data_IF_974596515905
#
_entry.id   IF_974596515905
#
_cell.length_a   1.000
_cell.length_b   1.000
_cell.length_c   1.000
_cell.angle_alpha   90.00
_cell.angle_beta   90.00
_cell.angle_gamma   90.00
#
_symmetry.space_group_name_H-M   'P 1'
#
loop_
_entity.id
_entity.type
_entity.pdbx_description
1 polymer ?
#
# COMPACT_ATOMS: atom_id res chain seq x y z
N UNK A 1 6.11 3.92 -24.73
CA UNK A 1 6.52 2.66 -23.64
C UNK A 1 7.59 1.70 -24.78
N UNK A 2 7.86 1.53 -25.43
CA UNK A 2 9.03 1.00 -25.96
C UNK A 2 10.30 1.39 -25.71
N UNK A 3 10.52 2.67 -25.58
CA UNK A 3 11.97 3.05 -24.27
C UNK A 3 11.29 2.60 -22.87
N UNK A 4 10.56 2.70 -22.19
CA UNK A 4 10.57 2.23 -20.80
C UNK A 4 10.47 0.63 -20.60
N UNK A 5 10.31 0.48 -21.81
CA UNK A 5 10.11 -1.96 -21.81
C UNK A 5 11.71 -2.18 -22.20
N UNK A 6 12.49 -0.79 -23.23
CA UNK A 6 13.75 -1.42 -23.09
C UNK A 6 14.91 -1.18 -22.00
N UNK A 7 14.56 -0.04 -20.93
CA UNK A 7 15.14 0.22 -19.93
C UNK A 7 14.50 -0.71 -18.52
N UNK A 8 13.55 -1.43 -18.59
CA UNK A 8 13.17 -2.26 -17.74
C UNK A 8 13.95 -3.69 -18.21
N UNK A 9 13.91 -3.82 -19.34
CA UNK A 9 14.63 -5.05 -19.46
C UNK A 9 16.15 -5.01 -19.72
N UNK A 10 17.14 -3.94 -19.61
CA UNK A 10 17.97 -4.10 -19.22
C UNK A 10 18.04 -4.10 -17.60
N UNK A 11 17.23 -3.19 -16.75
CA UNK A 11 17.19 -3.55 -15.62
C UNK A 11 17.38 -4.76 -15.06
N UNK A 12 16.37 -5.58 -15.65
CA UNK A 12 16.02 -7.18 -15.37
C UNK A 12 17.52 -7.97 -15.53
N UNK A 13 18.22 -7.76 -16.72
CA UNK A 13 19.23 -8.24 -17.01
C UNK A 13 20.39 -8.20 -15.98
N UNK A 14 20.16 -6.96 -15.27
CA UNK A 14 21.19 -6.51 -14.65
C UNK A 14 21.41 -6.84 -13.23
N UNK A 15 19.76 -5.93 -12.51
CA UNK A 15 19.79 -6.47 -11.51
C UNK A 15 19.84 -7.20 -9.94
N UNK A 16 20.45 -7.68 -9.12
CA UNK A 16 20.42 -9.17 -8.65
C UNK A 16 19.06 -9.25 -8.03
N UNK A 17 18.87 -10.52 -8.10
CA UNK A 17 17.43 -11.04 -7.02
C UNK A 17 17.37 -10.68 -5.95
N UNK A 18 17.93 -10.72 -5.53
CA UNK A 18 18.45 -10.06 -3.52
C UNK A 18 19.43 -8.90 -3.37
N UNK A 19 19.24 -7.99 -2.25
CA UNK A 19 20.31 -7.51 -1.61
C UNK A 19 20.66 -8.03 -0.32
N UNK A 20 21.52 -7.36 0.19
CA UNK A 20 22.23 -8.24 1.45
C UNK A 20 21.66 -7.02 2.30
N UNK A 21 21.40 -7.44 3.49
CA UNK A 21 20.48 -6.99 5.00
C UNK A 21 20.98 -5.04 5.07
N UNK A 22 22.03 -5.10 4.48
CA UNK A 22 22.32 -3.66 4.35
C UNK A 22 22.03 -2.50 3.42
N UNK A 23 21.36 -2.99 2.57
CA UNK A 23 20.90 -2.45 1.27
C UNK A 23 19.53 -2.66 0.86
N UNK A 24 18.87 -2.96 2.23
CA UNK A 24 17.24 -3.57 2.31
C UNK A 24 16.43 -2.13 1.50
N UNK A 25 14.96 -1.96 1.33
CA UNK A 25 14.69 -1.23 0.62
C UNK A 25 15.31 -0.58 -1.26
N UNK A 26 16.28 -1.26 -1.72
CA UNK A 26 16.98 -1.08 -3.00
C UNK A 26 16.08 -2.12 -4.59
N UNK A 27 15.47 -1.51 -5.38
CA UNK A 27 15.11 -2.04 -6.44
C UNK A 27 15.84 -3.54 -6.67
N UNK A 28 15.26 -4.41 -6.75
CA UNK A 28 15.34 -5.89 -7.46
C UNK A 28 15.09 -6.06 -8.67
N UNK A 29 15.73 -7.05 -9.55
CA UNK A 29 15.39 -7.99 -10.83
C UNK A 29 13.54 -7.74 -10.91
N UNK A 30 13.49 -8.21 -9.36
CA UNK A 30 11.64 -8.66 -9.82
C UNK A 30 10.93 -7.44 -9.43
N UNK A 31 11.19 -6.23 -8.75
CA UNK A 31 10.78 -4.82 -9.02
C UNK A 31 10.53 -4.30 -10.43
N UNK A 32 12.00 -5.07 -11.03
CA UNK A 32 11.82 -4.27 -12.18
C UNK A 32 10.81 -5.22 -13.31
N UNK A 33 10.78 -6.21 -13.29
CA UNK A 33 9.79 -7.11 -13.75
C UNK A 33 7.97 -6.88 -13.61
N UNK A 34 8.05 -6.56 -12.12
CA UNK A 34 6.47 -6.43 -11.59
C UNK A 34 5.74 -4.73 -12.28
N UNK A 35 7.30 -3.58 -12.34
CA UNK A 35 6.88 -2.83 -13.00
C UNK A 35 6.85 -3.03 -14.61
N UNK A 36 7.25 -3.87 -15.56
CA UNK A 36 7.26 -4.28 -16.72
C UNK A 36 5.73 -5.12 -16.89
N UNK A 37 5.94 -5.83 -16.06
CA UNK A 37 4.29 -6.22 -16.38
C UNK A 37 2.75 -5.35 -16.04
N UNK A 38 2.87 -4.23 -14.97
CA UNK A 38 2.15 -3.52 -15.03
C UNK A 38 2.56 -1.85 -16.48
N UNK A 39 3.58 -1.96 -17.39
CA UNK A 39 3.86 -1.47 -18.41
C UNK A 39 3.02 -2.08 -19.32
N UNK A 40 3.06 -3.72 -19.22
CA UNK A 40 1.99 -4.45 -20.45
C UNK A 40 0.53 -4.40 -19.92
N UNK A 41 0.08 -4.29 -18.82
CA UNK A 41 -1.13 -4.00 -18.90
C UNK A 41 -2.07 -3.04 -19.29
N UNK A 42 -1.03 -1.69 -19.30
CA UNK A 42 -1.20 -0.61 -19.78
C UNK A 42 -1.76 -0.30 -21.32
N UNK A 43 -1.15 -1.26 -21.92
CA UNK A 43 -0.98 -1.34 -23.07
C UNK A 43 -1.80 -2.46 -23.99
N UNK A 44 -2.64 -2.99 -22.63
CA UNK A 44 -3.53 -4.12 -22.98
C UNK A 44 -2.78 -5.58 -23.70
N UNK A 45 -1.65 -5.73 -23.32
CA UNK A 45 -0.77 -7.08 -23.58
C UNK A 45 -0.75 -7.65 -22.39
N UNK A 46 -2.13 -8.52 -21.80
CA UNK A 46 -2.44 -9.49 -21.23
C UNK A 46 -1.46 -10.69 -20.59
N UNK A 47 -0.93 -11.51 -21.61
CA UNK A 47 -0.15 -12.74 -21.60
C UNK A 47 1.47 -12.25 -21.57
N UNK A 48 1.72 -10.92 -21.99
CA UNK A 48 3.45 -10.53 -21.12
C UNK A 48 3.00 -10.49 -20.17
N UNK A 49 2.20 -9.55 -19.40
CA UNK A 49 1.75 -8.97 -18.19
C UNK A 49 2.24 -10.35 -16.81
N UNK A 50 0.78 -11.34 -17.39
CA UNK A 50 0.94 -12.76 -17.03
C UNK A 50 2.35 -13.97 -16.77
N UNK A 51 3.16 -13.86 -17.94
CA UNK A 51 4.45 -14.05 -17.79
C UNK A 51 5.10 -13.73 -16.96
N UNK A 52 5.09 -12.22 -16.93
CA UNK A 52 6.29 -11.92 -16.00
C UNK A 52 5.91 -12.00 -14.40
N UNK A 53 4.33 -12.26 -14.21
CA UNK A 53 4.05 -12.19 -13.21
C UNK A 53 4.30 -13.56 -12.49
N UNK A 54 3.57 -14.89 -13.53
CA UNK A 54 3.89 -16.19 -13.00
C UNK A 54 5.79 -16.21 -12.82
N UNK A 55 6.54 -15.42 -13.46
CA UNK A 55 8.41 -16.21 -13.20
C UNK A 55 8.18 -15.27 -11.86
N UNK A 56 7.86 -14.22 -11.30
CA UNK A 56 7.79 -13.51 -9.85
C UNK A 56 7.41 -14.15 -8.70
N UNK A 57 6.22 -14.55 -9.32
CA UNK A 57 5.41 -16.42 -8.04
C UNK A 57 6.21 -17.54 -7.92
N UNK A 58 7.17 -18.08 -9.42
CA UNK A 58 7.72 -19.12 -9.24
C UNK A 58 9.19 -19.16 -8.72
N UNK A 59 9.63 -17.91 -8.57
CA UNK A 59 11.14 -17.65 -7.95
C UNK A 59 10.63 -17.85 -6.68
N UNK A 60 9.88 -18.34 -5.95
CA UNK A 60 9.60 -18.57 -4.16
C UNK A 60 9.60 -17.81 -3.21
N UNK A 61 10.51 -16.36 -4.27
CA UNK A 61 10.86 -15.59 -2.92
C UNK A 61 10.03 -14.27 -2.30
N UNK A 62 8.92 -14.19 -2.99
CA UNK A 62 7.87 -13.49 -2.59
C UNK A 62 6.24 -14.54 -2.34
N UNK A 63 5.73 -13.99 -1.65
CA UNK A 63 4.27 -14.81 -0.90
C UNK A 63 3.26 -13.87 -0.16
N UNK A 64 1.96 -13.78 -0.74
CA UNK A 64 1.06 -13.02 -0.09
C UNK A 64 0.88 -13.52 1.25
N UNK A 65 1.17 -12.24 2.67
CA UNK A 65 1.24 -11.65 3.59
C UNK A 65 -0.20 -12.65 4.19
N UNK A 66 -0.40 -13.25 4.76
CA UNK A 66 -1.48 -14.06 5.45
C UNK A 66 -2.67 -13.24 6.18
N UNK A 67 -1.84 -12.26 7.14
CA UNK A 67 -2.24 -11.04 7.83
C UNK A 67 -2.33 -9.97 6.69
N UNK A 68 -4.06 -9.48 6.44
CA UNK A 68 -3.92 -8.67 5.57
C UNK A 68 -3.31 -6.97 6.46
N UNK A 69 -3.50 -6.95 7.50
CA UNK A 69 -3.69 -5.87 8.07
C UNK A 69 -2.41 -5.60 8.47
N UNK A 70 -1.47 -6.46 8.42
CA UNK A 70 -0.29 -6.49 9.08
C UNK A 70 0.64 -5.66 7.93
N UNK A 71 0.45 -6.00 6.56
CA UNK A 71 0.76 -4.93 5.25
C UNK A 71 1.15 -3.66 5.25
N UNK A 72 -0.24 -2.52 6.07
CA UNK A 72 -0.18 -1.68 6.24
C UNK A 72 0.61 -0.52 7.77
N UNK A 73 1.02 -1.69 8.51
CA UNK A 73 1.84 -1.73 9.55
C UNK A 73 3.17 -1.10 9.54
N UNK A 74 4.06 -0.56 10.40
CA UNK A 74 5.53 -0.12 10.25
C UNK A 74 6.03 -1.75 10.23
N UNK A 75 5.75 -2.41 11.07
CA UNK A 75 6.31 -3.96 11.50
C UNK A 75 5.82 -4.79 9.81
N UNK A 76 5.37 -4.32 9.07
CA UNK A 76 4.66 -5.02 7.69
C UNK A 76 5.92 -4.49 6.80
N UNK A 77 6.64 -3.78 6.85
CA UNK A 77 7.44 -3.05 5.71
C UNK A 77 8.37 -4.58 5.85
N UNK A 78 9.08 -4.10 4.36
CA UNK A 78 9.84 -5.28 3.17
C UNK A 78 9.08 -6.56 3.82
N UNK A 79 7.48 -6.80 4.09
CA UNK A 79 7.20 -8.02 4.42
C UNK A 79 7.48 -8.98 3.10
N UNK A 80 7.81 -10.40 2.91
CA UNK A 80 7.44 -11.51 2.22
C UNK A 80 6.35 -11.09 0.64
N UNK A 81 5.45 -10.22 1.05
CA UNK A 81 4.64 -9.55 -0.17
C UNK A 81 5.07 -8.07 -1.16
N UNK A 82 5.89 -7.42 -0.68
CA UNK A 82 6.70 -6.19 -0.51
C UNK A 82 7.58 -6.80 -1.86
N UNK A 83 7.14 -6.07 -3.15
CA UNK A 83 7.99 -5.74 -4.71
C UNK A 83 9.04 -4.72 -4.42
N UNK A 84 8.78 -3.92 -3.69
CA UNK A 84 9.44 -2.50 -3.84
C UNK A 84 8.39 -1.26 -2.81
N UNK A 85 9.35 -0.70 -2.12
CA UNK A 85 8.29 0.32 -1.18
C UNK A 85 9.17 1.42 -1.37
N UNK A 86 8.59 2.55 -0.86
CA UNK A 86 9.14 4.15 -1.32
C UNK A 86 8.54 4.43 0.44
N UNK A 87 10.13 4.75 1.09
CA UNK A 87 9.93 4.88 2.23
C UNK A 87 9.77 5.97 2.53
N UNK A 88 8.69 6.43 4.05
CA UNK A 88 8.69 7.98 4.81
C UNK A 88 8.91 7.84 5.71
N UNK A 89 9.81 8.48 6.65
CA UNK A 89 9.90 8.85 7.97
C UNK A 89 9.15 10.18 8.46
N UNK A 90 8.80 9.66 9.77
CA UNK A 90 9.00 11.36 10.57
C UNK A 90 9.85 12.10 11.07
N UNK A 91 11.19 11.32 10.65
CA UNK A 91 11.97 12.65 11.34
C UNK A 91 12.03 13.85 9.98
N UNK A 92 12.56 15.32 11.27
CA UNK A 92 12.50 15.88 10.42
C UNK A 92 14.32 15.91 9.80
N UNK A 93 14.42 16.62 9.00
CA UNK A 93 15.69 16.90 8.24
C UNK A 93 16.43 17.82 8.99
N UNK A 94 17.58 18.29 9.09
CA UNK A 94 17.97 19.63 9.71
C UNK A 94 18.03 20.70 8.98
N UNK A 95 17.15 20.90 7.41
CA UNK A 95 17.25 21.96 7.04
C UNK A 95 15.36 22.21 7.13
N UNK A 96 14.84 21.23 8.36
CA UNK A 96 12.83 21.77 8.31
C UNK A 96 12.33 21.15 7.93
N UNK A 97 13.17 20.31 6.73
CA UNK A 97 11.93 19.72 5.67
C UNK A 97 11.33 18.10 6.35
N UNK A 98 10.23 18.09 6.43
CA UNK A 98 9.25 17.02 6.55
C UNK A 98 10.00 15.74 5.35
N UNK A 99 10.43 14.58 5.90
CA UNK A 99 10.25 13.46 5.02
C UNK A 99 9.39 12.52 5.29
N UNK A 100 8.31 13.01 5.64
CA UNK A 100 7.29 11.94 5.77
C UNK A 100 5.95 12.33 4.95
N UNK A 101 4.93 11.33 4.76
CA UNK A 101 3.73 11.40 3.87
C UNK A 101 2.69 12.71 4.50
N UNK A 102 1.93 13.21 4.44
CA UNK A 102 1.08 13.58 4.82
C UNK A 102 -0.42 13.41 4.54
N UNK A 103 -0.69 11.95 3.92
CA UNK A 103 -1.20 11.35 2.90
C UNK A 103 -2.27 10.05 3.90
N UNK A 104 -1.79 10.07 4.69
CA UNK A 104 -2.80 9.56 6.01
C UNK A 104 -3.84 10.65 6.75
N UNK A 105 -3.03 11.83 7.21
CA UNK A 105 -4.08 12.61 7.65
C UNK A 105 -4.61 13.83 6.98
N UNK A 106 -3.88 13.58 5.30
CA UNK A 106 -5.41 14.27 5.23
C UNK A 106 -6.51 13.43 5.03
N UNK A 107 -6.43 11.72 4.89
CA UNK A 107 -7.75 10.92 4.88
C UNK A 107 -8.29 10.79 6.11
N UNK A 108 -7.64 10.84 6.88
CA UNK A 108 -8.12 10.44 8.89
C UNK A 108 -9.27 11.53 8.74
N UNK A 109 -9.74 10.78 10.12
CA UNK A 109 -11.02 11.57 10.54
C UNK A 109 -11.14 12.69 11.02
N UNK A 110 -12.73 13.74 10.46
CA UNK A 110 -12.27 15.26 10.85
C UNK A 110 -12.95 15.44 11.61
N UNK A 111 -12.46 16.20 12.67
CA UNK A 111 -13.26 16.44 13.75
C UNK A 111 -13.44 15.49 14.96
N UNK A 112 -12.19 14.46 15.05
CA UNK A 112 -12.61 13.37 15.95
C UNK A 112 -12.34 13.92 17.11
N UNK A 113 -13.32 14.39 17.84
CA UNK A 113 -13.12 14.36 19.50
C UNK A 113 -14.28 13.66 20.05
N UNK A 114 -14.00 12.77 21.47
CA UNK A 114 -12.52 13.06 22.09
C UNK A 114 -12.15 11.82 21.44
N UNK A 115 -11.26 11.34 20.10
CA UNK A 115 -10.58 10.75 19.56
C UNK A 115 -8.96 11.25 19.48
N UNK A 116 -8.35 10.48 19.48
CA UNK A 116 -7.04 10.94 19.53
C UNK A 116 -6.81 11.28 17.86
N UNK A 117 -7.25 10.41 17.18
CA UNK A 117 -6.55 10.32 15.29
C UNK A 117 -7.54 11.67 14.87
N UNK A 118 -6.62 12.89 14.42
CA UNK A 118 -7.02 13.81 14.05
C UNK A 118 -6.75 14.20 12.11
N UNK A 119 -7.62 14.05 11.32
CA UNK A 119 -7.50 14.54 9.85
C UNK A 119 -8.36 15.57 9.20
N UNK A 120 -8.09 15.55 8.08
CA UNK A 120 -8.89 15.90 7.27
C UNK A 120 -10.20 15.61 6.70
N UNK A 121 -10.75 14.39 6.45
CA UNK A 121 -11.59 13.59 6.36
C UNK A 121 -11.86 13.54 4.68
N UNK A 122 -10.44 14.12 3.73
CA UNK A 122 -10.78 13.99 2.04
C UNK A 122 -10.77 12.01 1.54
N UNK A 123 -11.24 12.05 0.65
CA UNK A 123 -11.39 11.07 -0.23
C UNK A 123 -11.88 9.69 0.77
N UNK A 124 -13.62 10.45 1.32
CA UNK A 124 -13.73 9.07 2.43
C UNK A 124 -14.16 8.02 1.42
N UNK A 125 -14.22 6.74 1.64
CA UNK A 125 -15.06 5.86 1.62
C UNK A 125 -16.25 5.39 0.99
N UNK A 126 -16.64 5.36 -0.58
CA UNK A 126 -17.90 5.72 -1.46
C UNK A 126 -18.82 4.83 -0.63
N UNK A 127 -20.68 4.54 -0.62
CA UNK A 127 -21.11 3.78 0.06
C UNK A 127 -21.08 2.58 -1.07
N UNK A 128 -20.75 2.75 -1.88
CA UNK A 128 -20.89 1.89 -3.41
C UNK A 128 -19.68 0.94 -3.11
N UNK A 129 -18.81 1.60 -2.24
CA UNK A 129 -17.24 0.22 -1.67
C UNK A 129 -17.96 -0.54 -0.83
N UNK A 130 -18.82 0.40 -0.07
CA UNK A 130 -19.20 -0.54 1.52
C UNK A 130 -20.13 -1.88 0.91
N UNK A 131 -21.08 -1.01 0.01
CA UNK A 131 -22.33 -2.17 -0.56
C UNK A 131 -21.10 -3.33 -1.29
N UNK A 132 -20.21 -3.14 -2.11
CA UNK A 132 -19.64 -4.20 -3.08
C UNK A 132 -18.63 -5.16 -1.49
N UNK A 133 -18.14 -4.93 -0.31
CA UNK A 133 -18.17 -5.82 0.54
C UNK A 133 -18.60 -6.06 0.77
N UNK A 134 -19.93 -6.05 1.35
CA UNK A 134 -21.37 -6.02 1.89
C UNK A 134 -21.48 -7.19 0.95
N UNK A 135 -22.08 -6.73 -0.10
CA UNK A 135 -22.37 -8.10 -0.97
C UNK A 135 -21.61 -8.74 -1.36
N UNK A 136 -20.55 -9.33 -1.35
CA UNK A 136 -19.32 -10.91 -1.04
C UNK A 136 -19.52 -11.08 0.03
N UNK A 137 -20.16 -10.38 1.65
CA UNK A 137 -19.32 -10.71 2.57
C UNK A 137 -18.23 -10.83 3.14
N UNK A 138 -17.32 -9.65 2.15
CA UNK A 138 -15.99 -10.11 2.60
C UNK A 138 -15.70 -9.12 3.96
N UNK A 139 -15.16 -9.29 4.70
CA UNK A 139 -15.01 -9.09 6.33
C UNK A 139 -13.79 -8.97 6.37
N UNK A 140 -12.68 -8.93 5.91
CA UNK A 140 -11.09 -9.20 6.03
C UNK A 140 -10.45 -7.85 5.56
N UNK A 141 -10.91 -7.57 4.29
CA UNK A 141 -10.29 -6.05 4.33
C UNK A 141 -11.14 -4.71 4.24
N UNK A 142 -12.25 -5.25 4.96
CA UNK A 142 -13.49 -4.01 5.27
C UNK A 142 -12.39 -3.67 7.02
N UNK A 143 -12.23 -4.56 7.25
CA UNK A 143 -11.80 -4.46 8.85
C UNK A 143 -10.62 -3.88 8.78
N UNK A 144 -9.64 -3.47 7.80
CA UNK A 144 -8.51 -3.03 7.58
C UNK A 144 -8.59 -1.54 7.00
N UNK A 145 -9.78 -1.58 5.92
CA UNK A 145 -9.51 -0.38 5.12
C UNK A 145 -10.52 0.61 5.65
N UNK A 146 -11.31 0.35 6.53
CA UNK A 146 -12.77 1.28 6.72
C UNK A 146 -13.08 1.81 7.81
N UNK A 147 -12.63 3.08 8.49
CA UNK A 147 -12.94 2.93 9.66
C UNK A 147 -14.29 3.92 9.63
N UNK A 148 -15.06 3.15 11.07
CA UNK A 148 -16.55 3.30 11.39
C UNK A 148 -16.47 4.74 12.62
N UNK A 149 -17.79 5.40 12.34
CA UNK A 149 -17.83 6.09 13.22
C UNK A 149 -18.52 5.09 14.55
N UNK A 150 -18.20 6.05 15.94
CA UNK A 150 -18.88 4.96 17.22
C UNK A 150 -17.45 3.71 17.24
N UNK A 151 -16.90 3.74 16.78
CA UNK A 151 -15.90 2.30 16.82
C UNK A 151 -14.63 2.69 17.26
N UNK A 152 -13.61 1.60 18.00
CA UNK A 152 -12.74 2.05 18.49
C UNK A 152 -11.82 0.80 17.96
N UNK A 153 -10.52 1.30 16.85
CA UNK A 153 -9.21 1.04 16.10
C UNK A 153 -8.92 -0.27 17.27
N UNK A 154 -8.17 -1.19 16.54
CA UNK A 154 -7.16 -2.54 17.65
C UNK A 154 -6.50 -1.46 18.32
N UNK A 155 -6.01 -0.58 17.55
CA UNK A 155 -4.30 0.42 18.41
C UNK A 155 -5.28 1.03 19.53
N UNK A 156 -6.55 1.13 19.55
CA UNK A 156 -7.46 1.78 20.81
C UNK A 156 -7.80 3.23 20.26
N UNK A 157 -7.88 3.35 19.47
CA UNK A 157 -8.22 4.64 18.55
C UNK A 157 -9.52 4.76 18.43
N UNK A 158 -10.48 5.92 19.15
CA UNK A 158 -11.99 5.92 19.26
C UNK A 158 -12.11 7.04 17.90
N UNK A 159 -13.56 6.61 17.06
CA UNK A 159 -13.77 7.17 16.10
C UNK A 159 -15.00 8.04 16.37
N UNK A 160 -15.16 9.56 16.45
CA UNK A 160 -16.43 10.05 16.89
C UNK A 160 -17.55 9.65 16.50
N UNK A 161 -18.53 9.75 17.16
CA UNK A 161 -20.07 9.96 16.30
C UNK A 161 -20.28 11.35 15.96
N UNK A 162 -19.32 12.58 16.55
CA UNK A 162 -19.22 13.67 15.56
C UNK A 162 -18.80 14.16 14.87
N UNK A 163 -18.12 13.02 13.95
CA UNK A 163 -17.27 13.14 12.90
C UNK A 163 -18.44 13.58 11.61
N UNK A 164 -18.12 14.28 10.74
CA UNK A 164 -19.34 14.63 10.02
C UNK A 164 -19.06 13.50 9.14
N UNK A 165 -18.72 12.60 8.58
CA UNK A 165 -18.31 11.80 7.71
C UNK A 165 -18.56 10.19 8.37
N UNK A 166 -19.82 9.16 8.01
CA UNK A 166 -19.89 8.30 8.67
C UNK A 166 -18.78 6.62 8.77
N UNK A 167 -18.04 7.31 7.66
CA UNK A 167 -16.79 6.30 7.22
C UNK A 167 -15.95 6.79 6.63
N UNK A 168 -14.14 6.53 7.35
CA UNK A 168 -13.22 7.10 6.73
C UNK A 168 -12.04 6.11 6.51
N UNK A 169 -11.27 6.13 5.84
CA UNK A 169 -10.10 5.28 5.32
C UNK A 169 -9.42 4.65 6.34
N UNK A 170 -9.27 3.68 6.68
CA UNK A 170 -8.37 2.94 7.70
C UNK A 170 -6.56 2.76 7.35
#
# INVERSE_FOLDING_TARGET
YAFIEADLQDAIARLPESWPAAYTGRVTKYSAMALKAKVHMYQGEHNEAATLCDQIIASGKYALNPDFRHLFSVEGEYCSESLFEIESTDLMKSSGEAAYTTYAYVQGPRNNTPGNMQGWGFGVPSESLIQFYTDRGEVVRPATTLLYIGTTTPEGDYISDACPNPVYNG
#
